data_IF_909809842307
#
_entry.id   IF_909809842307
#
_cell.length_a   1.000
_cell.length_b   1.000
_cell.length_c   1.000
_cell.angle_alpha   90.00
_cell.angle_beta   90.00
_cell.angle_gamma   90.00
#
_symmetry.space_group_name_H-M   'P 1'
#
loop_
_entity.id
_entity.type
_entity.pdbx_description
1 polymer ?
#
# COMPACT_ATOMS: atom_id res chain seq x y z
N UNK A 1 -20.35 1.57 17.59
CA UNK A 1 -19.09 1.37 18.05
C UNK A 1 -18.37 2.66 17.92
N UNK A 2 -17.89 3.42 18.56
CA UNK A 2 -17.09 4.60 18.08
C UNK A 2 -15.72 4.34 18.23
N UNK A 3 -15.35 5.02 16.89
CA UNK A 3 -13.87 4.96 16.74
C UNK A 3 -12.81 5.58 16.77
N UNK A 4 -12.00 5.70 18.14
CA UNK A 4 -10.86 6.94 18.77
C UNK A 4 -9.55 6.32 17.70
N UNK A 5 -9.29 7.39 17.27
CA UNK A 5 -7.88 7.44 16.74
C UNK A 5 -7.02 8.20 17.44
N UNK A 6 -5.60 7.63 17.71
CA UNK A 6 -4.11 8.59 18.06
C UNK A 6 -4.15 9.75 17.23
N UNK A 7 -3.61 10.64 17.95
CA UNK A 7 -3.84 12.04 17.22
C UNK A 7 -2.09 11.32 16.62
N UNK A 8 -1.99 11.43 15.12
CA UNK A 8 -1.07 11.25 14.14
C UNK A 8 -0.87 12.50 13.95
N UNK A 9 1.20 12.87 13.61
CA UNK A 9 1.85 13.59 12.53
C UNK A 9 1.83 13.00 11.33
N UNK A 10 1.68 13.60 10.36
CA UNK A 10 2.11 12.76 9.16
C UNK A 10 2.64 14.43 8.19
N UNK A 11 3.40 14.56 7.21
CA UNK A 11 3.94 15.42 6.47
C UNK A 11 2.85 16.44 5.91
N UNK A 12 1.87 15.89 5.44
CA UNK A 12 1.33 16.61 5.13
C UNK A 12 0.02 17.49 5.98
N UNK A 13 -0.07 16.81 7.48
CA UNK A 13 -0.71 17.60 8.57
C UNK A 13 -0.14 18.22 9.55
N UNK A 14 1.58 17.91 9.85
CA UNK A 14 2.37 18.81 10.95
C UNK A 14 2.29 19.86 11.18
N UNK A 15 2.41 20.75 9.79
CA UNK A 15 2.04 22.10 10.23
C UNK A 15 0.93 22.95 10.69
N UNK A 16 0.00 22.46 10.58
CA UNK A 16 -1.38 22.38 10.63
C UNK A 16 -1.61 22.12 12.34
N UNK A 17 -1.12 21.06 12.26
CA UNK A 17 -1.48 20.58 13.89
C UNK A 17 -0.40 21.75 14.77
N UNK A 18 1.10 21.74 14.31
CA UNK A 18 2.03 22.77 15.35
C UNK A 18 1.19 24.01 14.99
N UNK A 19 0.59 24.64 14.21
CA UNK A 19 -0.40 25.98 14.37
C UNK A 19 -1.12 26.09 15.52
N UNK A 20 -1.92 24.95 15.73
CA UNK A 20 -2.83 24.40 16.47
C UNK A 20 -2.32 24.22 18.07
N UNK A 21 -0.72 24.46 18.26
CA UNK A 21 -0.32 24.14 19.73
C UNK A 21 -0.07 22.98 19.65
N UNK A 22 -0.34 21.73 18.90
CA UNK A 22 0.29 20.68 19.28
C UNK A 22 1.78 20.14 18.87
N UNK A 23 2.00 19.16 19.91
CA UNK A 23 3.74 19.03 19.73
C UNK A 23 3.77 17.98 19.77
N UNK A 24 4.62 17.35 18.57
CA UNK A 24 5.00 15.87 18.02
C UNK A 24 5.96 15.65 19.22
N UNK A 25 5.77 14.17 19.93
CA UNK A 25 6.14 13.10 20.41
C UNK A 25 7.23 12.68 19.78
N UNK A 26 8.17 12.24 21.03
CA UNK A 26 9.48 11.75 20.64
C UNK A 26 9.36 10.83 19.36
N UNK A 27 8.34 9.90 19.13
CA UNK A 27 8.42 9.28 18.45
C UNK A 27 8.14 9.53 16.62
N UNK A 28 8.00 10.77 17.13
CA UNK A 28 8.06 11.36 15.88
C UNK A 28 7.16 11.65 14.89
N UNK A 29 5.53 10.30 15.37
CA UNK A 29 4.50 10.02 14.91
C UNK A 29 2.88 10.35 15.47
N UNK A 30 3.40 10.76 16.86
CA UNK A 30 2.14 11.18 17.10
C UNK A 30 1.64 12.19 17.94
N UNK A 31 1.11 12.78 18.68
CA UNK A 31 1.25 14.02 19.51
C UNK A 31 1.08 13.49 21.10
N UNK A 32 1.73 14.53 21.33
CA UNK A 32 2.06 14.62 22.50
C UNK A 32 0.88 14.31 23.86
N UNK A 33 0.67 13.28 24.36
CA UNK A 33 -0.37 13.22 25.41
C UNK A 33 -1.89 12.42 24.78
N UNK A 34 -1.81 12.49 23.33
CA UNK A 34 -3.10 11.73 22.44
C UNK A 34 -3.53 10.49 23.04
N UNK A 35 -2.48 9.28 23.51
CA UNK A 35 -2.90 8.24 24.13
C UNK A 35 -3.54 8.56 25.88
N UNK A 36 -3.27 9.29 26.49
CA UNK A 36 -3.65 9.79 27.43
C UNK A 36 -5.25 10.34 27.68
N UNK A 37 -5.53 11.06 26.74
CA UNK A 37 -6.44 11.85 26.32
C UNK A 37 -7.37 10.79 25.52
N UNK A 38 -7.08 9.90 25.18
CA UNK A 38 -7.99 8.74 24.49
C UNK A 38 -8.05 8.01 26.26
N UNK A 39 -7.46 7.64 26.64
CA UNK A 39 -7.77 6.64 27.92
C UNK A 39 -8.70 7.52 28.98
N UNK A 40 -8.22 9.24 29.07
CA UNK A 40 -9.37 9.55 30.08
C UNK A 40 -10.92 9.94 29.36
N UNK A 41 -10.30 10.03 28.29
CA UNK A 41 -11.83 9.88 27.44
C UNK A 41 -12.93 8.62 27.70
N UNK A 42 -11.82 7.22 27.65
CA UNK A 42 -12.68 6.12 27.47
C UNK A 42 -13.07 5.58 28.96
N UNK A 43 -12.14 5.96 30.32
CA UNK A 43 -12.84 6.16 31.28
C UNK A 43 -14.02 7.36 31.86
N UNK A 44 -13.49 8.54 31.20
CA UNK A 44 -15.29 9.07 31.56
C UNK A 44 -16.50 8.62 30.88
N UNK A 45 -16.02 8.12 29.77
CA UNK A 45 -17.66 6.90 29.24
C UNK A 45 -18.07 6.10 30.21
N UNK A 46 -17.34 5.52 30.60
CA UNK A 46 -17.52 4.61 31.33
C UNK A 46 -18.09 4.54 32.66
N UNK A 47 -17.10 5.80 33.25
CA UNK A 47 -17.85 6.64 34.65
C UNK A 47 -19.14 7.00 34.42
N UNK A 48 -19.67 7.80 33.50
CA UNK A 48 -20.90 8.37 33.36
C UNK A 48 -21.91 7.02 32.83
N UNK A 49 -21.41 6.19 32.81
CA UNK A 49 -22.69 5.10 32.64
C UNK A 49 -22.80 4.62 31.51
N UNK A 50 -22.20 5.12 29.89
CA UNK A 50 -21.94 5.41 28.73
C UNK A 50 -22.02 3.79 28.43
N UNK A 51 -22.95 2.78 27.40
CA UNK A 51 -23.04 1.62 26.96
C UNK A 51 -22.05 1.53 25.74
N UNK A 52 -21.64 2.70 25.01
CA UNK A 52 -20.90 2.68 23.60
C UNK A 52 -19.42 1.74 23.91
N UNK A 53 -19.82 0.95 22.96
CA UNK A 53 -18.26 0.60 23.02
C UNK A 53 -17.04 1.21 22.30
N UNK A 54 -16.20 1.56 23.03
CA UNK A 54 -15.33 3.03 22.14
C UNK A 54 -13.90 2.01 21.55
N UNK A 55 -13.28 1.76 20.32
CA UNK A 55 -12.25 1.35 19.93
C UNK A 55 -11.31 2.40 19.82
N UNK A 56 -9.89 1.88 20.09
CA UNK A 56 -8.84 3.33 20.58
C UNK A 56 -7.93 2.37 19.50
N UNK A 57 -7.51 3.55 18.14
CA UNK A 57 -6.68 2.92 17.42
C UNK A 57 -5.01 3.86 17.24
N UNK A 58 -4.31 2.93 18.30
CA UNK A 58 -2.59 3.64 17.99
C UNK A 58 -2.19 3.66 16.71
N UNK A 59 -1.56 4.88 16.50
CA UNK A 59 -0.49 5.17 15.46
C UNK A 59 0.29 3.87 14.99
N UNK A 60 1.00 3.21 15.75
CA UNK A 60 1.89 1.75 15.71
C UNK A 60 0.88 0.78 14.59
N UNK A 61 -0.32 0.77 15.19
CA UNK A 61 -1.20 0.00 14.08
C UNK A 61 -1.17 0.53 13.38
N UNK A 62 -1.64 1.49 12.88
CA UNK A 62 -1.98 2.39 11.35
C UNK A 62 -0.61 2.07 10.79
N UNK A 63 0.37 2.04 11.04
CA UNK A 63 1.79 2.26 10.20
C UNK A 63 2.26 1.41 10.04
N UNK A 64 1.80 0.16 10.61
CA UNK A 64 2.45 -1.01 10.30
C UNK A 64 2.16 -2.02 10.13
N UNK A 65 0.61 -2.01 9.78
CA UNK A 65 -0.13 -3.10 9.89
C UNK A 65 -1.39 -2.51 8.64
N UNK A 66 -2.43 -1.13 8.92
CA UNK A 66 -3.55 -0.63 8.28
C UNK A 66 -2.89 -0.24 6.99
N UNK A 67 -2.06 0.58 7.02
CA UNK A 67 -1.37 0.99 5.76
C UNK A 67 -1.01 -0.23 4.68
N UNK A 68 -0.58 -0.67 5.05
CA UNK A 68 0.35 -1.88 4.04
C UNK A 68 -1.08 -2.78 3.74
N UNK A 69 -1.70 -3.33 4.53
CA UNK A 69 -3.20 -3.90 4.33
C UNK A 69 -4.12 -3.24 2.74
N UNK A 70 -3.88 -1.48 3.10
CA UNK A 70 -4.58 -1.04 2.26
C UNK A 70 -4.09 -0.44 1.26
N UNK A 71 -2.64 -0.89 0.70
CA UNK A 71 -2.20 -0.80 -0.31
C UNK A 71 -2.74 -2.11 -0.51
N UNK A 72 -2.19 -3.34 -0.20
CA UNK A 72 -2.04 -4.48 -0.59
C UNK A 72 -4.21 -5.23 -1.41
N UNK A 73 -4.79 -4.70 -0.56
CA UNK A 73 -6.62 -4.65 -0.74
C UNK A 73 -6.73 -3.44 -1.94
N UNK A 74 -6.02 -2.25 -1.89
CA UNK A 74 -6.60 -1.89 -3.33
C UNK A 74 -6.04 -2.44 -4.47
N UNK A 75 -4.28 -3.12 -4.54
CA UNK A 75 -3.40 -3.32 -5.47
C UNK A 75 -4.25 -5.13 -6.03
N UNK A 76 -5.52 -5.94 -5.27
CA UNK A 76 -6.00 -6.74 -5.78
C UNK A 76 -7.05 -6.43 -6.29
N UNK A 77 -7.56 -5.20 -5.79
CA UNK A 77 -8.71 -4.81 -6.20
C UNK A 77 -8.88 -4.10 -7.53
N UNK A 78 -7.62 -3.57 -8.37
CA UNK A 78 -7.42 -3.06 -9.13
C UNK A 78 -6.55 -3.47 -10.26
N UNK A 79 -6.08 -4.89 -9.76
CA UNK A 79 -4.91 -5.60 -10.45
C UNK A 79 -5.65 -6.03 -11.56
N UNK A 80 -5.05 -5.93 -12.96
CA UNK A 80 -5.52 -6.15 -14.17
C UNK A 80 -5.07 -7.70 -15.00
N UNK A 81 -5.24 -8.75 -15.40
CA UNK A 81 -5.16 -10.29 -15.74
C UNK A 81 -3.69 -10.62 -15.60
N UNK A 82 -3.04 -9.65 -16.37
CA UNK A 82 -1.53 -9.10 -16.71
C UNK A 82 -0.86 -8.75 -15.42
N UNK A 83 -1.32 -8.19 -14.03
CA UNK A 83 -0.71 -7.74 -13.10
C UNK A 83 -0.43 -9.24 -11.80
N UNK A 84 0.80 -9.17 -11.15
CA UNK A 84 0.77 -9.89 -10.02
C UNK A 84 1.11 -8.83 -8.77
N UNK A 85 0.39 -9.18 -7.97
CA UNK A 85 0.00 -8.20 -6.28
C UNK A 85 1.63 -8.55 -5.71
N UNK A 86 2.12 -7.82 -4.67
CA UNK A 86 3.16 -7.98 -4.36
C UNK A 86 2.67 -8.07 -2.66
N UNK A 87 3.51 -8.51 -1.44
CA UNK A 87 2.75 -8.36 -0.54
C UNK A 87 2.66 -7.22 0.09
N UNK A 88 3.99 -6.17 -0.49
CA UNK A 88 3.53 -4.43 -0.27
C UNK A 88 2.30 -3.79 -0.79
N UNK A 89 2.05 -4.73 -1.36
CA UNK A 89 0.66 -3.86 -2.46
C UNK A 89 1.18 -3.29 -3.40
N UNK A 90 1.91 -3.40 -4.27
CA UNK A 90 2.61 -2.90 -5.57
C UNK A 90 1.91 -3.47 -6.80
N UNK A 91 2.24 -3.53 -8.09
CA UNK A 91 1.47 -4.45 -9.04
C UNK A 91 2.91 -4.89 -10.12
N UNK A 92 3.12 -5.56 -10.13
CA UNK A 92 4.25 -6.31 -10.92
C UNK A 92 3.93 -6.88 -12.36
N UNK A 93 4.38 -6.71 -13.46
CA UNK A 93 3.75 -7.06 -14.61
C UNK A 93 5.39 -6.85 -15.19
N UNK A 94 5.12 -8.04 -16.57
CA UNK A 94 6.60 -8.03 -17.36
C UNK A 94 5.84 -6.93 -18.62
N UNK A 95 6.86 -6.06 -19.39
CA UNK A 95 7.10 -5.70 -20.35
C UNK A 95 7.62 -6.19 -21.51
N UNK A 96 7.06 -6.51 -22.54
CA UNK A 96 8.20 -7.57 -23.61
C UNK A 96 8.34 -6.87 -24.81
N UNK A 97 9.18 -7.11 -25.00
CA UNK A 97 10.05 -6.77 -26.84
C UNK A 97 9.67 -7.57 -27.50
N UNK A 98 10.13 -8.85 -27.28
CA UNK A 98 10.62 -10.15 -27.86
C UNK A 98 10.63 -11.74 -27.09
N UNK A 99 9.32 -12.07 -27.90
CA UNK A 99 8.75 -12.82 -27.34
C UNK A 99 9.16 -14.77 -28.24
N UNK A 100 9.54 -15.96 -27.40
CA UNK A 100 9.61 -17.18 -28.24
C UNK A 100 8.26 -17.66 -29.24
N UNK A 101 8.64 -17.76 -30.04
CA UNK A 101 7.62 -17.67 -31.74
C UNK A 101 6.49 -18.78 -31.07
N UNK A 102 7.19 -20.19 -30.30
CA UNK A 102 6.54 -20.87 -29.93
C UNK A 102 5.20 -20.79 -29.38
N UNK A 103 5.52 -19.78 -27.91
CA UNK A 103 4.60 -19.32 -27.16
C UNK A 103 3.69 -18.20 -27.81
N UNK A 104 3.82 -17.56 -28.66
CA UNK A 104 3.22 -16.49 -29.18
C UNK A 104 1.57 -16.51 -28.61
N UNK A 105 1.32 -17.98 -29.09
CA UNK A 105 -0.69 -18.03 -29.09
C UNK A 105 -0.51 -17.99 -27.27
N UNK A 106 0.01 -17.94 -26.41
CA UNK A 106 -0.15 -17.95 -25.00
C UNK A 106 0.05 -15.96 -24.97
N UNK A 107 0.83 -15.41 -25.40
CA UNK A 107 0.83 -13.63 -25.42
C UNK A 107 -0.43 -13.37 -25.79
N UNK A 108 -1.10 -13.53 -26.93
CA UNK A 108 -2.52 -13.62 -27.57
C UNK A 108 -3.61 -13.26 -26.52
N UNK A 109 -3.11 -13.99 -25.44
CA UNK A 109 -4.44 -14.30 -24.54
C UNK A 109 -4.28 -12.46 -23.54
N UNK A 110 -3.05 -11.65 -23.37
CA UNK A 110 -3.10 -10.65 -22.59
C UNK A 110 -2.96 -9.40 -23.91
N UNK A 111 -2.99 -7.63 -23.21
CA UNK A 111 -2.80 -6.77 -23.86
C UNK A 111 -1.39 -6.71 -24.31
N UNK A 112 -1.41 -6.33 -25.76
CA UNK A 112 0.24 -5.99 -26.85
C UNK A 112 1.21 -5.87 -25.62
N UNK A 113 2.17 -6.46 -25.86
CA UNK A 113 3.45 -6.27 -24.75
C UNK A 113 3.18 -6.41 -23.58
N UNK A 114 2.06 -6.60 -23.10
CA UNK A 114 1.66 -7.08 -21.36
C UNK A 114 1.96 -8.22 -21.32
N UNK A 115 2.37 -8.96 -20.20
CA UNK A 115 2.63 -10.38 -19.74
C UNK A 115 2.49 -10.50 -18.17
N UNK A 116 1.81 -11.47 -17.66
CA UNK A 116 2.19 -11.38 -16.01
C UNK A 116 3.74 -12.20 -15.55
N UNK A 117 4.27 -12.32 -14.65
CA UNK A 117 5.19 -11.84 -13.95
C UNK A 117 5.55 -13.89 -14.20
N UNK A 118 4.98 -14.81 -14.26
CA UNK A 118 5.22 -16.23 -14.39
C UNK A 118 5.69 -16.66 -15.52
N UNK A 119 5.18 -15.56 -16.43
CA UNK A 119 5.60 -16.16 -18.20
C UNK A 119 6.94 -15.40 -18.66
N UNK A 120 7.98 -15.21 -17.56
CA UNK A 120 9.33 -14.64 -18.12
C UNK A 120 9.75 -15.33 -18.95
N UNK A 121 9.44 -16.93 -18.78
CA UNK A 121 10.41 -18.36 -19.69
C UNK A 121 10.08 -17.92 -20.94
N UNK A 122 9.56 -17.36 -21.42
CA UNK A 122 8.78 -16.94 -23.06
C UNK A 122 8.95 -15.61 -23.56
N UNK A 123 9.78 -14.75 -22.20
CA UNK A 123 10.41 -13.74 -22.66
C UNK A 123 11.66 -13.92 -23.54
N UNK A 124 12.19 -13.63 -24.11
CA UNK A 124 13.88 -13.19 -25.02
C UNK A 124 13.90 -11.93 -24.42
N UNK A 125 13.63 -10.69 -24.22
CA UNK A 125 13.36 -9.67 -24.39
C UNK A 125 12.78 -8.76 -23.88
N UNK A 126 12.97 -8.35 -22.56
CA UNK A 126 11.89 -7.13 -22.15
C UNK A 126 12.27 -6.57 -20.94
N UNK A 127 11.37 -5.81 -20.08
CA UNK A 127 11.99 -5.57 -18.64
C UNK A 127 10.60 -6.03 -17.61
N UNK A 128 10.72 -5.91 -16.51
CA UNK A 128 9.61 -6.18 -15.29
C UNK A 128 9.59 -4.37 -14.91
N UNK A 129 8.27 -4.25 -14.39
CA UNK A 129 8.05 -2.89 -13.94
C UNK A 129 7.08 -3.41 -12.71
N UNK A 130 7.35 -2.97 -11.53
CA UNK A 130 6.61 -2.39 -10.68
C UNK A 130 6.71 -1.49 -10.69
N UNK A 131 4.77 -1.43 -9.83
CA UNK A 131 3.89 0.43 -10.26
C UNK A 131 2.94 -0.09 -9.15
N UNK A 132 2.42 1.40 -8.85
CA UNK A 132 1.43 1.48 -7.72
C UNK A 132 0.48 1.47 -8.22
N UNK A 133 -0.63 0.95 -7.18
CA UNK A 133 -2.17 0.38 -7.75
C UNK A 133 -2.96 1.83 -8.44
N UNK A 134 -2.04 3.58 -8.09
CA UNK A 134 -2.74 4.54 -8.78
C UNK A 134 -3.12 4.43 -10.03
N UNK A 135 -4.18 5.76 -10.47
CA UNK A 135 -3.99 6.34 -11.51
C UNK A 135 -3.90 7.41 -11.69
N UNK A 136 -2.61 8.18 -12.30
CA UNK A 136 -1.92 7.47 -13.06
C UNK A 136 -1.06 6.06 -12.05
N UNK A 137 -0.18 5.05 -12.58
CA UNK A 137 0.49 4.34 -11.77
C UNK A 137 1.67 5.20 -11.79
N UNK A 138 2.62 5.11 -10.93
CA UNK A 138 3.91 5.68 -10.56
C UNK A 138 4.70 4.30 -10.70
N UNK A 139 6.13 4.39 -11.69
CA UNK A 139 6.66 3.11 -11.55
C UNK A 139 7.73 3.53 -10.84
N UNK A 140 7.89 2.22 -9.86
CA UNK A 140 8.78 2.15 -8.68
C UNK A 140 10.48 1.39 -8.94
N UNK A 141 10.60 0.74 -9.54
CA UNK A 141 11.38 -0.37 -10.46
C UNK A 141 11.20 -0.98 -11.65
N UNK A 142 12.29 -1.12 -12.22
CA UNK A 142 12.72 -1.69 -13.57
C UNK A 142 13.48 -2.39 -13.68
N UNK A 143 13.65 -3.58 -14.16
CA UNK A 143 14.77 -4.58 -14.52
C UNK A 143 14.76 -5.02 -15.54
N UNK A 144 15.52 -5.21 -16.15
CA UNK A 144 16.01 -5.60 -17.87
C UNK A 144 15.53 -7.30 -17.97
N UNK A 145 15.33 -8.11 -19.01
CA UNK A 145 15.19 -9.80 -19.14
C UNK A 145 16.19 -9.66 -20.25
N UNK A 146 16.57 -10.30 -20.43
CA UNK A 146 17.56 -10.59 -21.32
C UNK A 146 17.79 -12.30 -21.44
N UNK A 147 16.89 -12.99 -21.99
CA UNK A 147 17.70 -14.35 -21.94
C UNK A 147 18.02 -14.63 -23.21
N UNK A 148 19.27 -15.16 -23.46
CA UNK A 148 19.95 -15.48 -24.54
C UNK A 148 19.78 -16.83 -24.31
N UNK A 149 19.03 -17.82 -24.41
CA UNK A 149 18.69 -18.99 -24.82
C UNK A 149 18.42 -19.47 -26.52
N UNK A 150 20.03 -19.57 -26.55
CA UNK A 150 20.61 -20.26 -27.57
C UNK A 150 19.67 -21.29 -28.34
#
# INVERSE_FOLDING_TARGET
>A
ILNLNELEFTETNAYALMSRGYIMAPDYRTAQGSMKAAINTINWAKENGYTVTIHYCPVEVKDTYQTGLRHYRKSSLSALEYNTVTDDGTLIEILYEEIDQEYINIALNYPPQKLPIFLEDIVKKGKYIEKTPTKPPIILEEEKITNDKQ
#
